data_IF_196478041460
#
_entry.id   IF_196478041460
#
_cell.length_a   1.000
_cell.length_b   1.000
_cell.length_c   1.000
_cell.angle_alpha   90.00
_cell.angle_beta   90.00
_cell.angle_gamma   90.00
#
_symmetry.space_group_name_H-M   'P 1'
#
loop_
_entity.id
_entity.type
_entity.pdbx_description
1 polymer ?
#
# COMPACT_ATOMS: atom_id res chain seq x y z
N UNK A 1 -5.44 -30.69 -1.61
CA UNK A 1 -5.30 -29.22 -1.30
C UNK A 1 -6.24 -28.30 -0.70
N UNK A 2 -5.96 -27.92 0.20
CA UNK A 2 -6.79 -26.73 0.92
C UNK A 2 -6.57 -25.55 -0.15
N UNK A 3 -7.47 -25.06 -0.51
CA UNK A 3 -7.35 -23.34 -0.72
C UNK A 3 -7.70 -22.64 0.20
N UNK A 4 -6.25 -22.05 0.88
CA UNK A 4 -6.37 -21.40 2.27
C UNK A 4 -7.33 -19.88 1.69
N UNK A 5 -8.53 -19.69 1.81
CA UNK A 5 -9.09 -18.48 1.06
C UNK A 5 -9.01 -17.49 2.14
N UNK A 6 -7.87 -16.88 1.91
CA UNK A 6 -7.38 -16.12 2.53
C UNK A 6 -8.30 -14.80 2.58
N UNK A 7 -8.70 -14.90 3.44
CA UNK A 7 -10.23 -13.59 3.93
C UNK A 7 -8.98 -12.06 4.02
N UNK A 8 -9.61 -11.14 3.10
CA UNK A 8 -8.93 -9.61 3.00
C UNK A 8 -9.15 -9.20 4.70
N UNK A 9 -8.29 -8.63 5.37
CA UNK A 9 -8.86 -7.79 6.57
C UNK A 9 -9.89 -7.02 6.51
N UNK A 10 -10.69 -6.60 7.42
CA UNK A 10 -11.84 -5.90 6.88
C UNK A 10 -11.29 -4.68 6.65
N UNK A 11 -11.88 -3.60 5.77
CA UNK A 11 -11.12 -2.46 5.46
C UNK A 11 -11.14 -1.14 6.66
N UNK A 12 -9.75 -1.20 6.76
CA UNK A 12 -9.13 -0.72 7.73
C UNK A 12 -9.54 0.78 7.35
N UNK A 13 -10.79 1.53 8.86
CA UNK A 13 -11.08 2.50 8.66
C UNK A 13 -10.49 3.54 9.54
N UNK A 14 -9.98 4.24 10.09
CA UNK A 14 -9.29 5.46 10.86
C UNK A 14 -10.19 6.15 11.13
N UNK A 15 -11.25 6.29 11.74
CA UNK A 15 -12.19 7.74 12.39
C UNK A 15 -11.81 8.02 13.56
N UNK A 16 -10.08 8.60 12.80
CA UNK A 16 -9.68 10.02 14.25
C UNK A 16 -8.66 8.94 15.34
N UNK A 17 -7.94 7.76 14.91
CA UNK A 17 -7.12 7.26 15.92
C UNK A 17 -5.68 8.18 15.80
N UNK A 18 -5.17 8.12 16.67
CA UNK A 18 -3.93 9.11 16.67
C UNK A 18 -3.24 8.26 15.87
N UNK A 19 -1.95 9.04 15.39
CA UNK A 19 -0.89 8.83 13.86
C UNK A 19 0.03 7.63 14.38
N UNK A 20 0.54 7.53 15.61
CA UNK A 20 1.32 6.55 15.95
C UNK A 20 0.79 4.71 15.68
N UNK A 21 -0.61 4.82 16.33
CA UNK A 21 -1.45 3.71 15.93
C UNK A 21 -2.24 3.58 14.69
N UNK A 22 -2.23 4.54 14.04
CA UNK A 22 -2.55 4.58 12.47
C UNK A 22 -1.30 3.90 11.81
N UNK A 23 -0.34 4.40 12.16
CA UNK A 23 0.60 3.99 11.07
C UNK A 23 1.34 2.70 11.36
N UNK A 24 1.16 2.19 12.86
CA UNK A 24 1.76 0.51 13.20
C UNK A 24 0.84 -0.62 12.73
N UNK A 25 -0.69 0.11 12.26
CA UNK A 25 -2.18 -0.72 11.83
C UNK A 25 -1.74 -0.75 10.39
N UNK A 26 -1.36 0.15 9.82
CA UNK A 26 -1.07 0.51 8.21
C UNK A 26 -0.18 -0.77 7.49
N UNK A 27 0.74 -0.25 8.11
CA UNK A 27 2.54 -0.69 8.13
C UNK A 27 2.37 -2.61 8.08
N UNK A 28 1.58 -3.23 9.54
CA UNK A 28 1.46 -4.15 9.37
C UNK A 28 0.09 -4.99 8.15
N UNK A 29 -0.51 -3.79 8.18
CA UNK A 29 -1.90 -4.63 7.03
C UNK A 29 -0.95 -4.50 5.80
N UNK A 30 0.31 -3.58 5.32
CA UNK A 30 1.02 -3.33 4.15
C UNK A 30 1.81 -4.47 4.02
N UNK A 31 2.45 -5.08 4.88
CA UNK A 31 3.37 -6.46 5.63
C UNK A 31 2.76 -7.26 5.32
N UNK A 32 0.97 -7.78 5.84
CA UNK A 32 0.39 -9.02 5.00
C UNK A 32 0.18 -9.12 4.30
N UNK A 33 -0.26 -8.11 3.06
CA UNK A 33 -0.50 -7.73 1.44
C UNK A 33 0.76 -7.78 0.78
N UNK A 34 2.17 -8.05 1.32
CA UNK A 34 3.71 -7.85 0.73
C UNK A 34 3.33 -6.54 -0.37
N UNK A 35 2.86 -5.35 0.57
CA UNK A 35 3.06 -4.37 -0.32
C UNK A 35 3.90 -3.18 -0.13
N UNK A 36 4.14 -3.56 1.90
CA UNK A 36 5.38 -2.48 2.30
C UNK A 36 6.57 -2.48 1.62
N UNK A 37 7.25 -3.20 0.64
CA UNK A 37 8.26 -2.97 0.15
C UNK A 37 7.87 -2.13 -1.23
N UNK A 38 6.99 -1.95 -1.52
CA UNK A 38 6.72 -0.80 -2.49
C UNK A 38 6.64 0.44 -2.16
N UNK A 39 6.05 0.74 -0.78
CA UNK A 39 5.77 1.66 -0.19
C UNK A 39 7.03 2.54 0.32
N UNK A 40 7.75 1.42 0.52
CA UNK A 40 9.14 2.03 1.27
C UNK A 40 10.79 2.61 0.11
N UNK A 41 10.25 1.54 -0.53
CA UNK A 41 11.43 1.34 -1.61
C UNK A 41 11.30 2.26 -2.82
N UNK A 42 9.67 2.10 -3.48
CA UNK A 42 9.40 3.04 -4.31
C UNK A 42 9.50 2.29 -5.81
N UNK A 43 10.32 1.20 -5.78
CA UNK A 43 11.02 0.52 -6.99
C UNK A 43 9.93 -0.57 -7.80
N UNK A 44 10.33 -0.21 -9.13
CA UNK A 44 9.59 -0.70 -10.01
C UNK A 44 10.18 -2.25 -10.49
N UNK A 45 9.00 -3.10 -10.32
CA UNK A 45 9.97 -4.70 -10.54
C UNK A 45 10.73 -4.77 -11.17
N UNK A 46 11.85 -5.86 -11.27
CA UNK A 46 12.64 -6.03 -12.66
C UNK A 46 12.08 -6.20 -14.00
N UNK A 47 12.66 -5.75 -15.03
CA UNK A 47 12.17 -6.42 -16.25
C UNK A 47 12.04 -8.06 -16.52
N UNK A 48 10.79 -8.40 -17.23
CA UNK A 48 10.94 -9.70 -17.78
C UNK A 48 12.21 -10.19 -18.77
N UNK A 49 12.77 -11.37 -18.29
CA UNK A 49 13.66 -11.89 -19.46
C UNK A 49 13.19 -11.94 -20.70
N UNK A 50 14.00 -12.10 -21.67
CA UNK A 50 13.50 -12.30 -23.38
C UNK A 50 12.49 -13.64 -23.44
N UNK A 51 12.61 -14.49 -22.45
CA UNK A 51 11.57 -15.65 -23.10
C UNK A 51 11.03 -16.31 -21.57
N UNK A 52 10.15 -15.29 -20.97
CA UNK A 52 9.86 -15.78 -19.69
C UNK A 52 8.56 -16.46 -19.53
N UNK A 53 8.52 -17.58 -18.50
CA UNK A 53 7.33 -18.65 -18.50
C UNK A 53 6.12 -17.92 -18.54
N UNK A 54 4.72 -18.30 -18.55
CA UNK A 54 3.98 -18.06 -18.04
C UNK A 54 3.38 -17.40 -16.71
N UNK A 55 3.73 -18.34 -15.95
CA UNK A 55 3.75 -18.46 -14.47
C UNK A 55 5.22 -16.71 -14.32
N UNK A 56 6.26 -16.71 -14.91
CA UNK A 56 6.55 -15.03 -14.77
C UNK A 56 6.05 -13.97 -15.01
N UNK A 57 5.07 -14.34 -16.78
CA UNK A 57 4.62 -13.27 -16.25
C UNK A 57 3.38 -12.68 -15.91
N UNK A 58 2.86 -14.01 -14.94
CA UNK A 58 1.51 -13.58 -13.84
C UNK A 58 2.08 -12.95 -12.81
N UNK A 59 3.46 -13.55 -12.25
CA UNK A 59 3.93 -12.75 -11.32
C UNK A 59 4.23 -11.53 -11.27
N UNK A 60 4.90 -11.07 -12.70
CA UNK A 60 5.32 -9.87 -12.99
C UNK A 60 4.35 -8.64 -12.95
N UNK A 61 3.32 -9.29 -13.75
CA UNK A 61 1.91 -8.54 -13.63
C UNK A 61 1.54 -8.35 -11.91
N UNK A 62 1.87 -9.36 -11.32
CA UNK A 62 0.72 -9.00 -9.35
C UNK A 62 1.80 -8.41 -9.32
N UNK A 63 3.49 -8.13 -9.24
CA UNK A 63 4.15 -7.20 -8.77
C UNK A 63 3.67 -6.25 -9.31
N UNK A 64 3.35 -5.51 -10.64
CA UNK A 64 3.53 -3.92 -11.27
C UNK A 64 1.57 -3.50 -10.14
N UNK A 65 1.05 -4.83 -10.43
CA UNK A 65 -0.35 -4.21 -9.81
C UNK A 65 -0.64 -3.70 -7.85
N UNK A 66 1.08 -4.37 -7.45
CA UNK A 66 0.92 -3.85 -5.96
C UNK A 66 1.18 -2.02 -5.94
N UNK A 67 1.70 -1.38 -6.90
CA UNK A 67 2.06 -0.05 -7.30
C UNK A 67 0.64 0.70 -6.82
N UNK A 68 -0.31 -0.01 -7.27
CA UNK A 68 -1.82 0.50 -7.24
C UNK A 68 -2.45 0.24 -6.27
N UNK A 69 -2.19 -0.91 -5.53
CA UNK A 69 -2.84 -1.48 -4.49
C UNK A 69 -2.33 -0.93 -3.05
N UNK A 70 -1.33 -0.50 -2.96
CA UNK A 70 -0.76 0.18 -1.95
C UNK A 70 -1.03 1.40 -2.31
N UNK A 71 -1.54 2.14 -2.74
CA UNK A 71 -2.33 3.75 -2.69
C UNK A 71 -3.38 3.51 -1.91
N UNK A 72 -3.98 2.41 -2.71
CA UNK A 72 -5.51 2.38 -2.97
C UNK A 72 -5.73 2.17 -1.67
N UNK A 73 -5.22 1.25 -0.64
CA UNK A 73 -5.39 0.67 0.54
C UNK A 73 -4.54 1.73 1.75
N UNK A 74 -4.40 2.91 1.04
CA UNK A 74 -3.56 3.75 2.51
C UNK A 74 -5.39 4.84 2.14
N UNK A 75 -5.21 4.99 1.06
CA UNK A 75 -6.53 5.91 0.35
C UNK A 75 -7.92 5.56 1.35
N UNK A 76 -8.26 4.49 1.17
CA UNK A 76 -9.44 3.75 1.35
C UNK A 76 -9.34 3.52 3.38
N UNK A 77 -8.49 3.67 3.55
CA UNK A 77 -8.33 3.67 4.87
C UNK A 77 -8.18 4.94 5.84
N UNK A 78 -7.83 6.16 5.37
CA UNK A 78 -8.11 7.61 5.67
C UNK A 78 -9.19 8.06 5.69
N UNK A 79 -9.52 9.21 6.57
CA UNK A 79 -10.82 10.00 6.60
C UNK A 79 -10.55 11.20 5.11
N UNK A 80 -11.34 11.79 4.36
CA UNK A 80 -11.74 12.46 3.33
C UNK A 80 -10.61 13.59 3.34
N UNK A 81 -10.78 14.22 4.66
CA UNK A 81 -9.97 15.17 5.12
C UNK A 81 -8.06 15.03 4.35
N UNK A 82 -7.67 14.24 4.63
CA UNK A 82 -6.60 12.99 4.74
C UNK A 82 -6.39 12.79 3.03
N UNK A 83 -7.28 12.12 2.74
CA UNK A 83 -7.46 11.89 1.38
C UNK A 83 -7.00 13.23 0.14
N UNK A 84 -7.78 13.90 0.50
CA UNK A 84 -7.82 15.23 -0.29
C UNK A 84 -6.38 15.96 -0.11
N UNK A 85 -5.67 15.44 1.11
CA UNK A 85 -4.14 15.89 0.86
C UNK A 85 -3.46 15.42 0.54
N UNK A 86 -3.44 13.81 0.17
CA UNK A 86 -2.41 12.77 -0.18
C UNK A 86 -3.21 12.59 -1.76
N UNK A 87 -4.45 12.65 -2.08
CA UNK A 87 -4.44 12.61 -3.83
C UNK A 87 -3.60 13.12 -4.75
N UNK A 88 -3.05 14.13 -4.69
CA UNK A 88 -2.20 14.37 -5.94
C UNK A 88 -0.68 13.91 -5.84
N UNK A 89 -0.79 12.65 -4.90
CA UNK A 89 0.83 12.02 -4.79
C UNK A 89 0.76 11.20 -5.43
N UNK A 90 2.10 11.07 -6.64
CA UNK A 90 2.12 10.00 -7.69
C UNK A 90 2.16 8.55 -7.73
N UNK A 91 2.95 8.62 -6.44
CA UNK A 91 3.81 6.79 -6.19
C UNK A 91 3.40 6.43 -4.47
N UNK A 92 2.83 5.32 -3.82
CA UNK A 92 2.69 5.17 -2.64
C UNK A 92 3.74 5.18 -1.64
N UNK A 93 5.02 5.61 -2.35
CA UNK A 93 6.12 6.52 -1.06
C UNK A 93 5.77 7.97 -0.72
N UNK A 94 5.37 8.40 -1.83
CA UNK A 94 5.16 9.38 -1.65
C UNK A 94 3.50 9.91 -0.64
N UNK A 95 2.35 9.41 -1.32
CA UNK A 95 1.48 9.00 -0.18
C UNK A 95 1.50 8.73 1.34
N UNK A 96 2.84 7.57 1.32
CA UNK A 96 3.36 7.31 2.96
C UNK A 96 3.82 8.48 3.56
N UNK A 97 4.86 9.54 3.17
CA UNK A 97 5.56 10.45 3.32
C UNK A 97 4.81 11.32 3.47
N UNK A 98 3.73 12.06 2.69
CA UNK A 98 2.90 13.01 3.00
C UNK A 98 1.75 12.68 4.35
N UNK A 99 1.63 11.41 4.11
CA UNK A 99 0.99 11.24 5.37
C UNK A 99 1.64 11.60 6.95
N UNK A 100 2.90 11.22 6.99
CA UNK A 100 3.70 10.98 8.14
C UNK A 100 4.01 13.22 7.98
N UNK A 101 3.92 13.56 7.34
CA UNK A 101 3.94 14.93 7.71
C UNK A 101 2.57 15.54 8.01
N UNK A 102 1.77 15.42 7.56
CA UNK A 102 0.35 15.50 7.79
C UNK A 102 0.31 15.78 9.45
N UNK A 103 0.30 14.65 10.28
CA UNK A 103 0.41 14.06 11.11
C UNK A 103 1.21 14.56 12.05
N UNK A 104 2.74 14.42 11.68
CA UNK A 104 3.44 15.16 12.82
C UNK A 104 3.52 16.41 12.58
N UNK A 105 2.77 17.54 12.01
CA UNK A 105 2.43 18.92 11.97
C UNK A 105 1.55 19.01 13.10
N UNK A 106 0.60 18.12 13.31
CA UNK A 106 -0.65 18.01 14.18
C UNK A 106 -0.06 18.14 15.76
N UNK A 107 0.68 18.42 16.17
CA UNK A 107 1.86 18.13 17.11
C UNK A 107 2.94 19.27 17.39
#
# INVERSE_FOLDING_TARGET
MASSSYSAPPPLVFSGENYPNLSVKMQAYLKVYDLWDVVEIGKDPAPLSDNPTLAQIKQHSEERAKKFKAPFCIHFAVSDVIFTKILACGSAKEVWDKLKEEYQRVF
#
